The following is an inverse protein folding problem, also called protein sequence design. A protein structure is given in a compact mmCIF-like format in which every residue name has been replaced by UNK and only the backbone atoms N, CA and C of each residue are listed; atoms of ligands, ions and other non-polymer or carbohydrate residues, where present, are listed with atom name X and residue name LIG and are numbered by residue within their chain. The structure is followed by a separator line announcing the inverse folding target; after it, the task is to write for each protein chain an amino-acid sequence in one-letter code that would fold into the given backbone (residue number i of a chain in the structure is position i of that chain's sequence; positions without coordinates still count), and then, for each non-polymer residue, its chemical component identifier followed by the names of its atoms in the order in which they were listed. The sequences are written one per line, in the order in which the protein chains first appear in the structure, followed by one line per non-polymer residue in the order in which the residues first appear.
data_IF_983396649402
#
_entry.id   IF_983396649402
#
_cell.length_a   1.000
_cell.length_b   1.000
_cell.length_c   1.000
_cell.angle_alpha   90.00
_cell.angle_beta   90.00
_cell.angle_gamma   90.00
#
_symmetry.space_group_name_H-M   'P 1'
#
loop_
_entity.id
_entity.type
_entity.pdbx_description
1 polymer ?
#
# COMPACT_ATOMS: atom_id res chain seq x y z
N UNK A 1 3.56 17.16 -43.35
CA UNK A 1 4.32 18.05 -42.55
C UNK A 1 3.73 18.22 -41.40
N UNK A 2 3.98 18.21 -40.52
CA UNK A 2 4.11 18.82 -39.01
C UNK A 2 2.60 19.66 -38.40
N UNK A 3 1.87 19.51 -37.25
CA UNK A 3 2.36 19.53 -36.22
C UNK A 3 1.59 18.84 -35.15
N UNK A 4 2.35 17.97 -34.26
CA UNK A 4 2.32 17.67 -32.62
C UNK A 4 2.24 18.65 -32.34
N UNK A 5 1.65 19.03 -31.00
CA UNK A 5 2.23 19.36 -29.96
C UNK A 5 1.15 20.57 -28.81
N UNK A 6 0.74 20.15 -27.67
CA UNK A 6 -0.35 20.83 -26.92
C UNK A 6 -1.37 21.06 -26.74
N UNK A 7 -1.87 20.33 -25.63
CA UNK A 7 -2.42 21.28 -24.09
C UNK A 7 -3.19 20.36 -22.96
N UNK A 8 -2.04 19.88 -22.52
CA UNK A 8 -2.81 19.06 -21.49
C UNK A 8 -3.14 20.57 -19.91
N UNK A 9 -4.37 20.89 -19.47
CA UNK A 9 -4.97 20.92 -18.57
C UNK A 9 -6.46 21.08 -18.70
N UNK A 10 -7.08 19.83 -17.95
CA UNK A 10 -8.18 19.90 -16.96
C UNK A 10 -8.46 18.44 -17.08
N UNK A 11 -8.26 17.63 -16.11
CA UNK A 11 -8.93 17.00 -15.54
C UNK A 11 -9.82 17.24 -14.05
N UNK A 12 -11.05 17.53 -14.61
CA UNK A 12 -11.93 17.73 -13.58
C UNK A 12 -11.50 16.81 -12.24
N UNK A 13 -11.84 18.08 -10.91
CA UNK A 13 -11.93 17.54 -9.73
C UNK A 13 -12.96 16.68 -9.09
N UNK A 14 -13.43 15.34 -9.67
CA UNK A 14 -14.75 15.20 -9.62
C UNK A 14 -14.28 13.04 -10.03
N UNK A 15 -13.16 12.45 -8.70
CA UNK A 15 -13.02 11.12 -9.00
C UNK A 15 -13.36 11.24 -7.66
N UNK A 16 -14.81 11.18 -7.19
CA UNK A 16 -15.17 10.89 -5.78
C UNK A 16 -16.39 9.83 -6.08
N UNK A 17 -16.56 8.64 -5.85
CA UNK A 17 -17.59 7.93 -5.55
C UNK A 17 -17.92 7.31 -6.90
N UNK A 18 -17.67 6.69 -8.07
CA UNK A 18 -17.98 5.88 -8.53
C UNK A 18 -17.74 4.03 -7.81
N UNK A 19 -18.75 3.08 -7.84
CA UNK A 19 -18.35 1.91 -7.27
C UNK A 19 -17.28 1.38 -8.14
N UNK A 20 -15.80 0.51 -7.59
CA UNK A 20 -14.85 0.19 -7.85
C UNK A 20 -15.00 -0.91 -9.28
N UNK A 21 -16.46 -1.41 -9.66
CA UNK A 21 -16.77 -1.99 -10.37
C UNK A 21 -16.89 -1.70 -11.88
N UNK A 22 -16.53 -0.22 -11.75
CA UNK A 22 -17.35 0.64 -13.43
C UNK A 22 -15.74 0.92 -13.91
N UNK A 23 -14.96 0.88 -13.24
CA UNK A 23 -13.59 1.06 -13.35
C UNK A 23 -12.70 -0.39 -13.87
N UNK A 24 -13.08 -0.81 -13.74
CA UNK A 24 -12.56 -2.63 -13.55
C UNK A 24 -12.89 -3.15 -15.22
N UNK A 25 -14.03 -2.70 -15.69
CA UNK A 25 -14.96 -3.44 -16.70
C UNK A 25 -14.58 -2.53 -17.68
N UNK A 26 -13.13 -2.32 -18.39
CA UNK A 26 -12.56 -1.94 -18.91
C UNK A 26 -12.46 -3.35 -20.09
N UNK A 27 -12.31 -3.03 -21.77
CA UNK A 27 -11.74 -4.56 -22.10
C UNK A 27 -10.51 -5.25 -22.19
N UNK A 28 -10.15 -5.26 -20.86
CA UNK A 28 -8.86 -5.48 -20.69
C UNK A 28 -8.69 -6.86 -19.68
N UNK A 29 -9.64 -7.06 -18.62
CA UNK A 29 -9.78 -8.01 -17.91
C UNK A 29 -11.16 -8.82 -18.46
N UNK A 30 -11.48 -10.18 -18.63
CA UNK A 30 -12.33 -11.00 -18.47
C UNK A 30 -13.31 -10.85 -17.02
N UNK A 31 -14.69 -11.24 -17.12
CA UNK A 31 -15.16 -11.49 -15.54
C UNK A 31 -14.92 -12.14 -14.94
N UNK A 32 -14.15 -13.15 -15.69
CA UNK A 32 -13.38 -14.17 -14.71
C UNK A 32 -12.41 -13.53 -13.22
N UNK A 33 -11.66 -12.44 -13.95
CA UNK A 33 -10.58 -12.12 -13.47
C UNK A 33 -10.98 -10.72 -12.73
N UNK A 34 -12.42 -10.12 -12.60
CA UNK A 34 -12.93 -9.08 -12.31
C UNK A 34 -12.66 -9.36 -10.69
N UNK A 35 -13.45 -10.47 -10.17
CA UNK A 35 -13.27 -10.23 -8.54
C UNK A 35 -11.95 -10.59 -7.69
N UNK A 36 -10.82 -11.75 -8.92
CA UNK A 36 -9.85 -11.39 -8.08
C UNK A 36 -9.05 -10.91 -7.91
N UNK A 37 -9.07 -10.08 -8.79
CA UNK A 37 -8.36 -8.46 -8.87
C UNK A 37 -9.05 -7.33 -8.10
N UNK A 38 -10.20 -7.28 -8.11
CA UNK A 38 -11.01 -6.25 -6.97
C UNK A 38 -10.49 -6.73 -5.71
N UNK A 39 -10.48 -8.13 -5.15
CA UNK A 39 -10.24 -8.50 -3.98
C UNK A 39 -8.81 -8.20 -3.35
N UNK A 40 -8.14 -8.26 -4.80
CA UNK A 40 -6.26 -8.10 -4.28
C UNK A 40 -5.92 -6.70 -4.33
N UNK A 41 -6.96 -5.89 -4.98
CA UNK A 41 -6.84 -4.58 -5.11
C UNK A 41 -7.59 -4.21 -3.56
N UNK A 42 -8.68 -4.44 -3.02
CA UNK A 42 -9.08 -3.89 -1.59
C UNK A 42 -8.50 -4.91 -0.77
N UNK A 43 -7.67 -5.55 -0.64
CA UNK A 43 -6.71 -5.81 0.25
C UNK A 43 -5.62 -4.87 0.42
N UNK A 44 -4.93 -4.33 -0.91
CA UNK A 44 -4.06 -3.06 -0.83
C UNK A 44 -4.37 -1.81 -0.47
N UNK A 45 -5.60 -1.92 -0.74
CA UNK A 45 -5.89 -0.30 -0.13
C UNK A 45 -6.60 -0.23 1.44
N UNK A 46 -7.08 -1.56 1.83
CA UNK A 46 -7.35 -1.39 3.41
C UNK A 46 -5.80 -1.74 4.19
N UNK A 47 -5.22 -2.42 3.74
CA UNK A 47 -3.72 -2.08 4.13
C UNK A 47 -3.26 -0.74 4.68
N UNK A 48 -3.22 0.11 3.42
CA UNK A 48 -2.68 1.06 3.36
C UNK A 48 -3.96 2.36 4.31
N UNK A 49 -5.13 2.31 4.22
CA UNK A 49 -6.30 2.65 5.15
C UNK A 49 -5.27 2.55 7.00
N UNK A 50 -4.40 1.58 7.05
CA UNK A 50 -4.46 0.93 8.94
C UNK A 50 -3.50 2.23 9.14
N UNK A 51 -1.99 1.84 8.38
CA UNK A 51 -0.93 2.32 8.36
C UNK A 51 -1.06 3.66 8.55
N UNK A 52 -2.24 4.75 7.35
CA UNK A 52 -2.92 5.80 7.52
C UNK A 52 -3.27 6.61 8.91
N UNK A 53 -4.20 5.46 9.30
CA UNK A 53 -4.77 5.91 10.71
C UNK A 53 -3.56 5.53 11.82
N UNK A 54 -2.89 4.76 11.82
CA UNK A 54 -2.11 4.66 13.24
C UNK A 54 -0.45 5.04 13.17
N UNK A 55 -0.04 5.26 11.94
CA UNK A 55 1.36 5.29 11.55
C UNK A 55 2.04 6.80 10.86
N UNK A 56 0.94 7.08 10.04
CA UNK A 56 1.50 8.07 9.03
C UNK A 56 1.62 9.55 9.93
N UNK A 57 0.92 9.95 10.90
CA UNK A 57 1.05 11.51 11.59
C UNK A 57 3.18 10.73 12.09
N UNK A 58 3.35 10.28 12.55
CA UNK A 58 4.90 9.97 12.81
C UNK A 58 5.79 9.87 11.63
N UNK A 59 5.56 8.77 10.73
CA UNK A 59 6.37 8.49 9.92
C UNK A 59 6.28 8.85 8.36
N UNK A 60 5.00 9.60 8.26
CA UNK A 60 4.81 10.00 6.52
C UNK A 60 3.85 8.97 6.06
N UNK A 61 4.40 8.28 4.81
CA UNK A 61 4.19 7.35 4.31
C UNK A 61 4.72 6.07 4.63
N UNK A 62 3.93 4.98 4.41
CA UNK A 62 4.18 3.86 4.49
C UNK A 62 5.28 3.11 3.57
N UNK A 63 5.54 3.50 2.52
CA UNK A 63 6.37 2.97 1.36
C UNK A 63 7.76 3.58 1.87
N UNK A 64 7.72 5.10 2.11
CA UNK A 64 8.80 5.73 2.94
C UNK A 64 9.27 5.34 4.10
N UNK A 65 8.53 5.30 4.97
CA UNK A 65 8.60 4.08 6.19
C UNK A 65 9.82 3.09 5.77
N UNK A 66 9.04 2.07 5.29
CA UNK A 66 9.41 0.85 5.16
C UNK A 66 10.80 0.64 4.72
N UNK A 67 10.74 1.22 3.24
CA UNK A 67 12.45 1.63 2.62
C UNK A 67 13.59 2.34 3.82
N UNK A 68 12.71 2.73 4.27
CA UNK A 68 14.04 3.88 4.79
C UNK A 68 14.50 3.11 6.46
N UNK A 69 13.28 2.53 7.12
CA UNK A 69 13.79 2.03 8.37
C UNK A 69 13.66 0.31 8.40
N UNK A 70 13.52 -0.28 7.16
CA UNK A 70 12.69 -1.93 7.60
C UNK A 70 13.91 -2.43 6.74
N UNK A 71 13.64 -3.93 7.02
CA UNK A 71 15.03 -5.00 5.97
C UNK A 71 14.25 -6.01 6.00
N UNK A 72 14.14 -7.13 5.33
CA UNK A 72 13.80 -8.42 5.40
C UNK A 72 15.23 -9.31 5.64
N UNK A 73 15.06 -10.38 7.32
CA UNK A 73 16.20 -11.11 7.33
C UNK A 73 15.68 -12.46 7.67
N UNK A 74 15.47 -13.63 6.76
CA UNK A 74 15.36 -14.94 7.06
C UNK A 74 13.65 -14.91 6.73
N UNK A 75 13.42 -14.24 6.43
CA UNK A 75 11.86 -13.73 6.20
C UNK A 75 10.95 -13.31 6.92
N UNK A 76 11.64 -12.91 8.00
CA UNK A 76 11.30 -11.66 8.91
C UNK A 76 11.55 -10.50 8.96
N UNK A 77 10.69 -9.88 9.22
CA UNK A 77 10.40 -8.11 8.66
C UNK A 77 11.05 -7.81 10.11
N UNK A 78 12.19 -6.83 10.24
CA UNK A 78 13.09 -6.64 10.74
C UNK A 78 13.03 -5.26 11.41
N UNK A 79 13.17 -4.22 12.11
CA UNK A 79 13.72 -2.65 11.85
C UNK A 79 15.02 -3.07 11.45
N UNK A 80 15.93 -2.04 11.07
CA UNK A 80 17.38 -1.67 10.18
C UNK A 80 18.41 -1.27 11.29
N UNK A 81 17.91 -0.18 12.14
CA UNK A 81 18.65 -0.03 13.41
C UNK A 81 19.33 -1.21 14.14
N UNK A 82 18.66 -2.13 14.79
CA UNK A 82 18.89 -2.49 15.80
C UNK A 82 18.44 -4.33 15.31
N UNK A 83 17.87 -4.54 14.62
CA UNK A 83 17.50 -6.06 14.03
C UNK A 83 16.31 -6.92 14.60
N UNK A 84 15.65 -5.57 15.38
CA UNK A 84 14.41 -6.20 16.49
C UNK A 84 13.03 -6.36 15.52
N UNK A 85 12.15 -7.59 15.71
CA UNK A 85 11.29 -8.54 14.93
C UNK A 85 10.12 -7.23 14.92
N UNK A 86 9.62 -6.75 13.79
CA UNK A 86 8.66 -5.53 13.76
C UNK A 86 7.23 -6.25 14.62
N UNK A 87 6.94 -7.76 14.27
CA UNK A 87 5.62 -8.09 15.59
C UNK A 87 5.92 -7.58 16.69
N UNK A 88 7.18 -8.19 17.40
CA UNK A 88 7.01 -7.66 18.76
C UNK A 88 7.34 -6.36 19.64
N UNK A 89 8.09 -5.72 18.39
CA UNK A 89 7.95 -4.33 18.98
C UNK A 89 6.25 -3.18 18.65
N UNK A 90 5.76 -3.78 17.85
CA UNK A 90 4.00 -3.27 17.60
C UNK A 90 3.26 -3.71 18.37
N UNK A 91 3.60 -4.94 19.44
CA UNK A 91 3.12 -5.23 20.69
C UNK A 91 3.22 -3.46 21.72
N UNK A 92 3.74 -2.95 21.72
CA UNK A 92 4.20 -1.73 22.23
C UNK A 92 4.16 -0.25 21.85
N UNK A 93 4.38 -0.31 20.19
CA UNK A 93 4.16 0.76 19.49
C UNK A 93 3.18 0.70 18.47
N UNK A 94 2.81 2.27 17.76
CA UNK A 94 1.65 2.45 16.75
C UNK A 94 0.09 2.06 17.44
N UNK A 95 -0.20 1.79 18.72
CA UNK A 95 -1.73 1.63 19.65
C UNK A 95 -2.32 0.81 18.53
N UNK A 96 -2.01 -0.55 18.21
CA UNK A 96 -2.44 -1.26 17.17
C UNK A 96 -3.42 -2.22 18.67
N UNK A 97 -4.57 -3.29 18.47
CA UNK A 97 -4.97 -4.01 18.92
C UNK A 97 -3.73 -4.99 18.50
N UNK A 98 -4.68 -6.77 19.20
CA UNK A 98 -3.43 -7.39 18.83
C UNK A 98 -3.53 -8.23 17.89
N UNK A 99 -5.12 -7.96 17.50
CA UNK A 99 -5.60 -8.39 15.99
C UNK A 99 -5.08 -7.92 14.82
N UNK A 100 -4.27 -6.60 14.87
CA UNK A 100 -4.32 -5.56 13.56
C UNK A 100 -2.93 -5.66 13.46
N UNK A 101 -1.83 -6.49 14.62
CA UNK A 101 -0.42 -6.10 14.16
C UNK A 101 -0.10 -7.50 13.04
N UNK A 102 -1.16 -8.34 13.03
CA UNK A 102 0.01 -9.09 11.56
C UNK A 102 -0.17 -8.20 10.82
N UNK A 103 -1.93 -7.86 10.35
CA UNK A 103 -1.95 -7.21 8.96
C UNK A 103 -1.31 -5.80 8.87
N UNK A 104 -0.65 -5.22 9.85
CA UNK A 104 0.48 -4.10 9.60
C UNK A 104 1.65 -4.78 9.72
N UNK A 105 2.07 -5.97 9.96
CA UNK A 105 3.50 -6.55 9.46
C UNK A 105 3.14 -7.16 7.93
N UNK A 106 2.02 -7.56 7.58
CA UNK A 106 1.89 -7.94 6.60
C UNK A 106 1.97 -6.44 5.48
N UNK A 107 1.39 -5.57 5.26
CA UNK A 107 1.39 -4.14 5.31
C UNK A 107 2.82 -3.68 4.76
N UNK A 108 3.38 -4.01 5.77
CA UNK A 108 4.83 -2.93 5.52
C UNK A 108 6.00 -3.99 5.53
N UNK A 109 5.33 -5.62 5.13
CA UNK A 109 6.11 -6.54 4.09
C UNK A 109 5.69 -6.53 2.65
N UNK A 110 4.40 -6.25 2.13
CA UNK A 110 4.34 -6.03 1.23
C UNK A 110 5.24 -4.25 0.38
N UNK A 111 5.01 -3.45 1.57
CA UNK A 111 5.35 -2.14 0.71
C UNK A 111 6.99 -2.22 0.80
N UNK A 112 7.69 -3.13 1.54
CA UNK A 112 9.02 -3.42 1.04
C UNK A 112 9.28 -4.08 0.38
N UNK A 113 8.96 -5.03 -0.76
CA UNK A 113 8.81 -6.15 -1.56
C UNK A 113 8.31 -4.72 -2.63
N UNK A 114 7.06 -3.88 -2.78
CA UNK A 114 7.19 -3.31 -3.50
C UNK A 114 8.33 -1.83 -3.95
N UNK A 115 9.20 -1.64 -3.14
CA UNK A 115 9.99 -0.34 -2.51
C UNK A 115 11.43 -1.03 -3.38
N UNK A 116 11.29 -1.95 -3.26
CA UNK A 116 12.74 -2.90 -4.10
C UNK A 116 12.93 -3.30 -5.59
N UNK A 117 11.28 -2.58 -5.85
CA UNK A 117 11.64 -2.90 -7.26
C UNK A 117 12.27 -1.95 -7.96
N UNK A 118 12.98 -2.13 -9.00
CA UNK A 118 14.31 -1.24 -10.08
C UNK A 118 13.53 0.19 -10.08
#
# INVERSE_FOLDING_TARGET
MKKFFLLLLSIPALVLAAPATDYLHNDELNEELVLPVKEMLQAQALNQALFTDKCATCHGTGAGFARTSLSIKDGVLVGKSKGRKVADFLKSHGRLKPDEIQTMVDSLTQAISQASAP
#
